data_IF_689646890877
#
_entry.id   IF_689646890877
#
_cell.length_a   1.000
_cell.length_b   1.000
_cell.length_c   1.000
_cell.angle_alpha   90.00
_cell.angle_beta   90.00
_cell.angle_gamma   90.00
#
_symmetry.space_group_name_H-M   'P 1'
#
loop_
_entity.id
_entity.type
_entity.pdbx_description
1 polymer ?
#
# COMPACT_ATOMS: atom_id res chain seq x y z
N UNK A 1 0.36 17.25 28.00
CA UNK A 1 1.51 17.05 27.37
C UNK A 1 2.16 15.40 28.02
N UNK A 2 2.66 15.08 27.39
CA UNK A 2 3.57 13.83 27.87
C UNK A 2 4.88 14.19 27.92
N UNK A 3 5.33 14.05 29.21
CA UNK A 3 6.76 14.28 29.65
C UNK A 3 7.33 13.59 29.42
N UNK A 4 8.76 13.67 28.37
CA UNK A 4 8.92 12.79 27.90
C UNK A 4 10.48 12.04 29.08
N UNK A 5 10.58 10.87 28.99
CA UNK A 5 11.46 10.32 30.03
C UNK A 5 12.89 10.89 29.79
N UNK A 6 14.11 10.38 30.98
CA UNK A 6 15.44 10.82 30.87
C UNK A 6 15.96 10.07 29.67
N UNK A 7 15.55 8.42 29.53
CA UNK A 7 16.01 7.98 28.49
C UNK A 7 15.33 8.08 27.35
N UNK A 8 14.10 8.77 26.74
CA UNK A 8 14.10 9.41 25.58
C UNK A 8 14.69 10.57 25.41
N UNK A 9 14.79 11.40 26.36
CA UNK A 9 16.07 12.66 25.89
C UNK A 9 17.53 12.13 25.74
N UNK A 10 18.35 11.37 26.58
CA UNK A 10 19.40 10.85 25.71
C UNK A 10 19.33 10.30 24.58
N UNK A 11 18.31 9.67 24.59
CA UNK A 11 18.38 8.60 22.91
C UNK A 11 18.17 9.97 22.10
N UNK A 12 17.16 10.85 22.40
CA UNK A 12 16.51 11.72 20.95
C UNK A 12 18.14 12.76 20.81
N UNK A 13 18.70 13.05 22.00
CA UNK A 13 20.11 14.25 21.62
C UNK A 13 21.49 13.21 21.21
N UNK A 14 21.50 11.61 21.59
CA UNK A 14 22.37 10.82 20.67
C UNK A 14 21.97 10.67 19.08
N UNK A 15 20.92 10.60 18.71
CA UNK A 15 20.25 10.99 17.53
C UNK A 15 20.62 11.81 16.69
N UNK A 16 20.23 13.25 17.67
CA UNK A 16 20.40 14.71 16.89
C UNK A 16 21.57 14.57 16.39
N UNK A 17 23.08 13.82 17.43
CA UNK A 17 24.08 14.12 16.91
C UNK A 17 25.13 13.54 15.89
N UNK A 18 23.86 12.37 15.60
CA UNK A 18 24.20 11.69 14.22
C UNK A 18 25.14 10.43 14.91
N UNK A 19 24.81 10.02 16.28
CA UNK A 19 25.46 9.39 16.77
C UNK A 19 24.78 7.53 16.28
N UNK A 20 25.90 6.75 16.11
CA UNK A 20 25.45 5.31 16.04
C UNK A 20 25.06 4.60 17.13
N UNK A 21 23.19 4.18 17.17
CA UNK A 21 22.63 3.61 18.16
C UNK A 21 21.73 2.63 17.91
N UNK A 22 21.35 1.70 18.71
CA UNK A 22 20.50 0.87 18.60
C UNK A 22 19.63 1.16 19.63
N UNK A 23 18.38 0.77 19.55
CA UNK A 23 17.22 1.31 20.25
C UNK A 23 16.52 -0.15 20.03
N UNK A 24 16.13 -0.48 21.35
CA UNK A 24 14.99 -1.49 21.52
C UNK A 24 13.70 -0.99 22.18
N UNK A 25 12.67 -0.93 21.58
CA UNK A 25 11.31 -0.62 22.41
C UNK A 25 11.34 -1.33 23.69
N UNK A 26 11.19 -0.65 24.81
CA UNK A 26 10.81 -0.98 26.23
C UNK A 26 9.75 -1.00 26.29
N UNK A 27 8.72 -0.58 26.05
CA UNK A 27 7.26 -0.77 25.74
C UNK A 27 6.95 -2.23 24.94
N UNK A 28 7.46 -3.08 23.84
CA UNK A 28 7.79 -4.09 23.33
C UNK A 28 6.55 -5.10 24.24
N UNK A 29 5.23 -5.73 23.70
CA UNK A 29 4.22 -6.69 24.24
C UNK A 29 4.77 -7.99 23.14
N UNK A 30 4.30 -8.76 23.81
CA UNK A 30 4.24 -10.03 22.72
C UNK A 30 2.92 -9.85 22.64
N UNK A 31 2.42 -10.19 21.14
CA UNK A 31 1.12 -10.22 20.27
C UNK A 31 -0.28 -10.35 20.71
N UNK A 32 0.02 -11.48 21.48
CA UNK A 32 -1.41 -11.94 22.32
C UNK A 32 -1.89 -11.05 23.54
N UNK A 33 -1.07 -10.60 24.02
CA UNK A 33 -0.80 -9.26 25.33
C UNK A 33 -1.94 -8.41 24.36
N UNK A 34 -1.46 -7.73 23.11
CA UNK A 34 -1.85 -6.28 22.65
C UNK A 34 -2.76 -6.91 21.47
N UNK A 35 -2.98 -8.04 20.88
CA UNK A 35 -4.43 -8.12 19.85
C UNK A 35 -5.43 -7.23 19.75
N UNK A 36 -6.04 -7.78 21.16
CA UNK A 36 -7.53 -7.21 21.32
C UNK A 36 -7.63 -5.39 21.46
N UNK A 37 -6.03 -4.75 21.46
CA UNK A 37 -5.81 -3.85 21.57
C UNK A 37 -5.67 -2.60 19.91
N UNK A 38 -5.35 -3.76 19.11
CA UNK A 38 -5.11 -2.86 17.93
C UNK A 38 -6.14 -2.37 17.27
N UNK A 39 -5.70 -1.07 16.33
CA UNK A 39 -6.93 -0.28 15.36
C UNK A 39 -7.44 -1.10 14.62
N UNK A 40 -7.12 -2.23 14.19
CA UNK A 40 -7.79 -3.33 13.38
C UNK A 40 -7.63 -4.30 13.52
N UNK A 41 -8.89 -4.93 13.30
CA UNK A 41 -9.60 -6.16 13.18
C UNK A 41 -8.99 -7.40 12.05
N UNK A 42 -9.06 -8.46 12.26
CA UNK A 42 -9.13 -9.67 11.38
C UNK A 42 -9.68 -9.23 9.95
N UNK A 43 -10.97 -8.88 10.43
CA UNK A 43 -12.69 -8.73 9.52
C UNK A 43 -12.15 -7.81 8.88
N UNK A 44 -11.96 -6.54 9.27
CA UNK A 44 -11.48 -5.28 8.29
C UNK A 44 -10.42 -5.70 7.25
N UNK A 45 -9.39 -6.55 7.55
CA UNK A 45 -8.17 -6.99 6.94
C UNK A 45 -8.55 -7.72 5.62
N UNK A 46 -10.00 -8.90 5.98
CA UNK A 46 -10.48 -9.96 5.12
C UNK A 46 -11.10 -8.96 4.22
N UNK A 47 -12.19 -8.23 4.84
CA UNK A 47 -13.05 -7.38 3.48
C UNK A 47 -11.95 -6.33 2.85
N UNK A 48 -10.60 -6.03 3.71
CA UNK A 48 -10.16 -4.98 2.01
C UNK A 48 -9.31 -6.15 1.04
N UNK A 49 -8.87 -7.25 1.88
CA UNK A 49 -8.55 -8.25 0.71
C UNK A 49 -9.55 -8.60 -0.57
N UNK A 50 -10.77 -8.99 0.47
CA UNK A 50 -11.93 -9.51 -0.56
C UNK A 50 -12.56 -8.23 -1.55
N UNK A 51 -12.19 -6.66 -1.48
CA UNK A 51 -12.24 -5.43 -1.70
C UNK A 51 -11.08 -5.71 -3.00
N UNK A 52 -9.76 -6.15 -2.77
CA UNK A 52 -9.11 -6.23 -3.98
C UNK A 52 -9.33 -7.15 -5.16
N UNK A 53 -9.83 -8.29 -4.62
CA UNK A 53 -10.50 -9.60 -5.42
C UNK A 53 -11.53 -8.91 -6.35
N UNK A 54 -12.58 -8.08 -5.59
CA UNK A 54 -13.71 -7.60 -6.56
C UNK A 54 -13.23 -6.90 -8.07
N UNK A 55 -12.37 -6.06 -7.66
CA UNK A 55 -11.68 -5.13 -8.09
C UNK A 55 -10.68 -5.48 -9.36
N UNK A 56 -10.16 -6.59 -9.29
CA UNK A 56 -9.24 -7.33 -10.05
C UNK A 56 -10.06 -7.66 -11.94
N UNK A 57 -11.21 -7.48 -11.82
CA UNK A 57 -11.50 -7.56 -13.36
C UNK A 57 -11.61 -5.93 -14.09
N UNK A 58 -11.62 -4.58 -13.31
CA UNK A 58 -11.71 -3.74 -13.43
C UNK A 58 -10.06 -3.53 -14.11
N UNK A 59 -8.93 -3.72 -12.91
CA UNK A 59 -7.64 -3.63 -12.70
C UNK A 59 -7.00 -4.25 -13.86
N UNK A 60 -7.00 -5.23 -14.41
CA UNK A 60 -7.28 -6.45 -15.52
C UNK A 60 -7.55 -5.06 -17.21
N UNK A 61 -8.63 -4.48 -16.84
CA UNK A 61 -8.74 -3.75 -18.13
C UNK A 61 -8.05 -2.63 -18.12
N UNK A 62 -7.91 -1.57 -17.29
CA UNK A 62 -7.42 -0.49 -17.05
C UNK A 62 -5.65 -0.93 -16.91
N UNK A 63 -4.85 -1.70 -16.24
CA UNK A 63 -3.91 -2.09 -16.17
C UNK A 63 -3.14 -3.65 -17.11
N UNK A 64 -3.26 -3.60 -18.24
CA UNK A 64 -3.02 -5.09 -18.28
C UNK A 64 -1.74 -5.77 -17.89
N UNK A 65 -0.70 -5.47 -17.29
CA UNK A 65 -0.20 -5.87 -16.71
C UNK A 65 0.03 -6.94 -15.36
N UNK A 66 -1.59 -6.90 -15.27
CA UNK A 66 -1.39 -7.05 -13.88
C UNK A 66 -2.69 -8.56 -14.44
N UNK A 67 -2.64 -8.88 -15.72
CA UNK A 67 -3.36 -9.92 -16.47
C UNK A 67 -2.39 -11.03 -15.21
N UNK A 68 -1.30 -10.94 -15.32
CA UNK A 68 -0.80 -12.21 -15.19
C UNK A 68 -0.69 -12.77 -13.33
N UNK A 69 -0.78 -11.55 -12.76
CA UNK A 69 -1.47 -11.49 -11.21
C UNK A 69 -2.67 -11.72 -11.26
N UNK A 70 -3.62 -11.82 -11.71
CA UNK A 70 -5.15 -12.18 -12.03
C UNK A 70 -5.88 -10.40 -11.59
N UNK A 71 -5.23 -9.84 -11.93
CA UNK A 71 -6.17 -8.09 -11.72
C UNK A 71 -5.00 -7.57 -9.79
N UNK A 72 -3.90 -8.86 -9.49
CA UNK A 72 -3.26 -8.45 -8.57
C UNK A 72 -2.09 -7.31 -9.08
N UNK A 73 -2.71 -6.28 -7.89
CA UNK A 73 -1.40 -5.13 -8.00
C UNK A 73 -0.32 -5.85 -6.55
N UNK A 74 0.38 -6.75 -7.51
CA UNK A 74 1.55 -7.50 -6.81
C UNK A 74 2.81 -7.95 -7.28
N UNK A 75 4.04 -7.28 -6.22
CA UNK A 75 5.57 -7.39 -6.64
C UNK A 75 6.76 -8.60 -6.72
N UNK A 76 6.87 -9.05 -7.39
CA UNK A 76 8.18 -10.20 -7.93
C UNK A 76 8.95 -10.21 -6.48
N UNK A 77 9.44 -11.49 -6.13
CA UNK A 77 10.05 -11.99 -5.68
C UNK A 77 11.65 -12.25 -6.03
N UNK A 78 12.66 -12.04 -6.03
CA UNK A 78 13.90 -12.45 -6.26
C UNK A 78 14.41 -13.05 -5.67
N UNK A 79 15.39 -13.98 -5.63
CA UNK A 79 16.55 -14.58 -4.87
C UNK A 79 17.60 -13.90 -5.10
N UNK A 80 18.84 -13.59 -4.10
CA UNK A 80 19.60 -12.28 -4.58
C UNK A 80 20.87 -13.22 -4.22
N UNK A 81 21.22 -14.41 -4.12
CA UNK A 81 22.02 -15.20 -3.83
C UNK A 81 23.56 -14.37 -3.73
N UNK A 82 23.67 -13.95 -4.67
CA UNK A 82 25.40 -13.03 -4.81
C UNK A 82 25.24 -11.88 -3.52
N UNK A 83 24.06 -11.15 -3.11
CA UNK A 83 23.86 -10.29 -2.12
C UNK A 83 24.08 -11.37 -1.00
N UNK A 84 23.42 -12.38 -0.79
CA UNK A 84 23.61 -13.42 0.23
C UNK A 84 25.11 -14.03 0.52
N UNK A 85 25.83 -14.24 -0.35
CA UNK A 85 27.27 -14.47 -0.66
C UNK A 85 28.32 -13.67 0.24
N UNK A 86 28.04 -12.14 -0.34
CA UNK A 86 28.70 -11.02 -0.20
C UNK A 86 28.28 -10.75 1.49
N UNK A 87 27.21 -10.67 1.92
CA UNK A 87 26.69 -10.45 3.86
C UNK A 87 27.85 -11.48 4.41
N UNK A 88 27.37 -12.93 4.29
CA UNK A 88 28.71 -13.39 4.83
C UNK A 88 29.71 -13.63 4.78
N UNK A 89 30.39 -13.07 4.13
CA UNK A 89 31.79 -12.23 4.28
C UNK A 89 32.06 -11.28 5.86
N UNK A 90 31.18 -10.09 6.18
CA UNK A 90 31.33 -9.25 7.27
C UNK A 90 30.17 -9.77 8.21
N UNK A 91 29.43 -10.66 7.87
CA UNK A 91 28.81 -11.90 8.81
C UNK A 91 29.07 -12.90 8.75
N UNK A 92 29.74 -13.98 9.28
CA UNK A 92 29.77 -15.32 9.15
C UNK A 92 28.81 -15.71 10.12
N UNK A 93 28.32 -15.35 10.63
CA UNK A 93 27.11 -15.86 11.74
C UNK A 93 25.70 -15.79 11.41
N UNK A 94 25.27 -15.19 10.50
CA UNK A 94 24.54 -15.15 9.46
C UNK A 94 23.24 -16.63 9.53
N UNK A 95 21.90 -16.11 10.13
CA UNK A 95 20.98 -17.48 10.10
C UNK A 95 20.93 -18.15 8.57
N UNK A 96 20.43 -19.33 8.39
CA UNK A 96 20.69 -20.36 7.59
C UNK A 96 19.30 -19.66 6.81
N UNK A 97 19.26 -19.95 5.56
CA UNK A 97 17.87 -19.33 4.60
C UNK A 97 17.66 -18.43 3.47
N UNK A 98 16.99 -18.21 2.43
CA UNK A 98 17.24 -17.29 1.38
C UNK A 98 16.84 -15.83 1.82
N UNK A 99 18.38 -15.11 0.66
CA UNK A 99 17.57 -13.94 0.90
C UNK A 99 17.50 -13.13 -0.15
N UNK A 100 15.72 -12.70 -0.31
CA UNK A 100 14.63 -12.76 -1.12
C UNK A 100 14.59 -11.25 -1.62
N UNK A 101 14.94 -10.32 -2.63
CA UNK A 101 14.29 -9.02 -2.46
C UNK A 101 12.69 -8.97 -3.26
N UNK A 102 12.17 -8.27 -2.64
CA UNK A 102 10.75 -7.85 -3.25
C UNK A 102 10.95 -6.52 -3.44
N UNK A 103 10.34 -6.68 -5.06
CA UNK A 103 11.02 -5.58 -6.14
C UNK A 103 9.35 -4.91 -6.24
N UNK A 104 9.52 -4.05 -4.90
CA UNK A 104 8.12 -3.30 -5.61
C UNK A 104 8.58 -2.30 -6.00
N UNK A 105 9.47 -1.99 -6.94
CA UNK A 105 10.07 -1.22 -8.33
C UNK A 105 9.15 -1.94 -10.01
N UNK A 106 8.65 -2.78 -9.41
CA UNK A 106 7.93 -3.42 -10.39
C UNK A 106 6.79 -3.71 -10.14
N UNK A 107 5.63 -3.14 -9.42
CA UNK A 107 4.46 -3.02 -8.59
C UNK A 107 3.73 -2.60 -10.62
N UNK A 108 2.90 -2.90 -10.84
CA UNK A 108 1.91 -2.32 -11.53
C UNK A 108 0.92 -1.26 -11.37
N UNK A 109 0.77 -0.81 -12.38
CA UNK A 109 -0.01 1.04 -12.38
C UNK A 109 1.28 2.01 -11.88
N UNK A 110 1.85 1.99 -10.55
CA UNK A 110 2.84 2.77 -10.26
C UNK A 110 4.42 2.73 -10.14
N UNK A 111 5.02 1.56 -10.15
CA UNK A 111 6.30 1.13 -10.16
C UNK A 111 6.86 1.69 -8.40
N UNK A 112 5.96 1.33 -7.29
CA UNK A 112 6.17 1.42 -6.20
C UNK A 112 5.50 1.29 -5.32
N UNK A 113 5.73 1.32 -3.69
CA UNK A 113 4.51 0.69 -2.98
C UNK A 113 3.60 1.25 -2.50
N UNK A 114 3.21 2.47 -3.07
CA UNK A 114 2.34 3.43 -3.24
C UNK A 114 1.08 2.52 -4.21
N UNK A 115 1.50 1.87 -5.45
CA UNK A 115 0.50 1.29 -5.78
C UNK A 115 -0.28 0.22 -5.04
N UNK A 116 0.36 0.28 -3.94
CA UNK A 116 -0.66 -0.79 -3.03
C UNK A 116 -1.82 -0.07 -2.24
N UNK A 117 -0.97 0.63 -1.45
CA UNK A 117 -2.05 1.65 -0.21
C UNK A 117 -2.50 2.59 -1.06
N UNK A 118 -2.01 3.65 -1.60
CA UNK A 118 -2.43 4.98 -2.46
C UNK A 118 -3.63 4.57 -3.54
N UNK A 119 -3.72 3.39 -4.23
CA UNK A 119 -4.26 2.77 -5.01
C UNK A 119 -5.63 2.05 -4.53
N UNK A 120 -5.51 1.47 -3.34
CA UNK A 120 -6.99 0.88 -2.83
C UNK A 120 -7.45 1.77 -1.83
N UNK A 121 -7.17 2.85 -1.62
CA UNK A 121 -7.90 4.08 -0.74
C UNK A 121 -8.72 4.41 -1.83
N UNK A 122 -8.09 4.63 -3.20
CA UNK A 122 -9.08 5.21 -4.05
C UNK A 122 -10.34 4.03 -4.57
N UNK A 123 -9.68 2.83 -4.86
CA UNK A 123 -10.72 1.81 -5.25
C UNK A 123 -11.75 1.94 -4.02
N UNK A 124 -11.71 1.80 -2.74
CA UNK A 124 -12.90 1.94 -1.67
C UNK A 124 -13.20 2.99 -1.27
N UNK A 125 -13.24 4.15 -1.66
CA UNK A 125 -13.47 5.27 -2.04
C UNK A 125 -14.69 5.13 -3.23
N UNK A 126 -14.19 5.37 -4.65
CA UNK A 126 -15.08 4.70 -5.55
C UNK A 126 -16.07 3.20 -5.76
N UNK A 127 -15.98 2.26 -4.77
CA UNK A 127 -16.74 1.16 -4.21
C UNK A 127 -17.89 2.22 -3.33
N UNK A 128 -17.84 3.24 -2.80
CA UNK A 128 -18.46 3.67 -2.19
C UNK A 128 -19.36 4.69 -2.61
N UNK A 129 -18.41 5.55 -3.13
CA UNK A 129 -19.47 6.33 -4.02
C UNK A 129 -20.35 5.46 -5.03
N UNK A 130 -19.98 4.80 -5.55
CA UNK A 130 -20.98 3.76 -6.38
C UNK A 130 -22.03 3.09 -6.13
N UNK A 131 -22.01 2.67 -4.81
CA UNK A 131 -22.76 2.15 -4.07
C UNK A 131 -24.09 3.06 -3.27
N UNK A 132 -23.33 4.19 -2.98
CA UNK A 132 -24.32 5.14 -2.43
C UNK A 132 -25.39 5.58 -3.45
N UNK A 133 -24.81 5.90 -4.79
CA UNK A 133 -25.63 6.48 -5.62
C UNK A 133 -26.17 5.80 -6.38
N UNK A 134 -26.17 3.99 -6.50
CA UNK A 134 -26.85 3.40 -6.69
C UNK A 134 -26.30 2.97 -8.07
N UNK A 135 -24.70 3.42 -8.87
CA UNK A 135 -24.66 2.84 -9.69
C UNK A 135 -23.85 1.52 -9.77
N UNK A 136 -23.41 0.78 -8.89
CA UNK A 136 -22.93 -0.49 -8.43
C UNK A 136 -24.09 -1.27 -7.22
N UNK A 137 -24.79 -2.24 -8.02
CA UNK A 137 -25.31 -3.48 -7.14
C UNK A 137 -25.24 -4.41 -6.39
N UNK A 138 -25.67 -5.14 -5.67
CA UNK A 138 -24.80 -6.52 -4.97
C UNK A 138 -25.17 -7.29 -6.24
N UNK A 139 -23.69 -8.22 -6.69
CA UNK A 139 -23.51 -8.84 -7.75
C UNK A 139 -22.76 -8.63 -8.96
N UNK A 140 -22.80 -7.40 -8.75
CA UNK A 140 -22.66 -6.57 -10.22
C UNK A 140 -20.84 -7.18 -10.48
N UNK A 141 -20.47 -7.24 -11.68
CA UNK A 141 -19.41 -7.31 -12.19
C UNK A 141 -18.65 -6.22 -11.54
N UNK A 142 -17.11 -5.96 -11.12
CA UNK A 142 -16.69 -4.62 -11.14
C UNK A 142 -16.06 -4.23 -12.65
N UNK A 143 -15.94 -5.29 -13.23
CA UNK A 143 -15.28 -4.66 -14.54
C UNK A 143 -16.38 -3.57 -15.31
N UNK A 144 -17.62 -3.34 -14.78
CA UNK A 144 -18.28 -2.41 -15.09
C UNK A 144 -18.01 -0.91 -14.79
N UNK A 145 -17.02 -0.70 -13.73
CA UNK A 145 -16.06 0.43 -13.32
C UNK A 145 -15.27 0.99 -14.62
N UNK A 146 -15.15 0.34 -15.59
CA UNK A 146 -14.27 0.66 -16.79
C UNK A 146 -15.18 1.15 -17.91
N UNK A 147 -16.89 1.11 -17.58
CA UNK A 147 -17.72 1.48 -18.36
C UNK A 147 -17.67 2.79 -18.41
N UNK A 148 -18.30 3.38 -19.64
CA UNK A 148 -18.10 5.11 -19.92
C UNK A 148 -19.30 5.76 -19.26
N UNK A 149 -20.54 4.99 -18.45
CA UNK A 149 -21.39 5.64 -17.53
C UNK A 149 -20.94 5.93 -16.50
N UNK A 150 -19.67 4.81 -15.85
CA UNK A 150 -18.84 5.00 -14.59
C UNK A 150 -17.91 6.43 -14.64
N UNK A 151 -17.56 6.49 -16.43
CA UNK A 151 -16.35 7.23 -16.06
C UNK A 151 -17.34 8.57 -15.87
N UNK A 152 -18.51 8.84 -17.01
CA UNK A 152 -19.04 10.23 -16.32
C UNK A 152 -19.32 10.23 -15.01
N UNK A 153 -19.94 9.52 -14.29
CA UNK A 153 -20.26 9.93 -12.85
C UNK A 153 -19.67 10.35 -12.50
N UNK A 154 -18.08 9.53 -12.20
CA UNK A 154 -16.96 9.56 -11.49
C UNK A 154 -16.10 11.00 -11.81
N UNK A 155 -16.79 11.47 -13.57
CA UNK A 155 -16.02 12.97 -13.74
C UNK A 155 -16.69 14.14 -13.21
N UNK A 156 -17.75 13.85 -12.38
CA UNK A 156 -18.45 14.70 -11.64
C UNK A 156 -17.70 14.80 -10.31
N UNK A 157 -16.58 14.13 -9.39
CA UNK A 157 -16.11 14.05 -8.46
C UNK A 157 -14.78 14.62 -8.77
N UNK A 158 -13.85 15.24 -7.86
CA UNK A 158 -12.56 15.61 -7.87
C UNK A 158 -11.93 14.80 -6.49
N UNK A 159 -10.98 14.25 -7.15
CA UNK A 159 -9.82 13.87 -6.11
C UNK A 159 -8.52 14.96 -5.93
N UNK A 160 -8.36 15.26 -4.37
CA UNK A 160 -6.97 16.30 -4.05
C UNK A 160 -5.86 15.21 -3.26
N UNK A 161 -4.49 15.38 -3.69
CA UNK A 161 -3.84 15.03 -3.43
C UNK A 161 -2.30 15.89 -2.77
N UNK A 162 -1.91 16.31 -1.67
CA UNK A 162 -1.06 16.77 -1.34
C UNK A 162 0.43 15.31 -1.80
N UNK A 163 1.16 15.67 -2.59
CA UNK A 163 2.46 15.13 -2.60
C UNK A 163 3.37 15.24 -3.77
N UNK A 164 4.67 15.38 -3.48
CA UNK A 164 5.64 15.48 -4.14
C UNK A 164 6.43 14.07 -4.85
N UNK A 165 5.45 12.88 -4.53
CA UNK A 165 6.57 11.93 -5.15
C UNK A 165 5.48 10.52 -5.32
N UNK A 166 5.62 9.29 -5.46
CA UNK A 166 4.90 8.07 -5.81
C UNK A 166 3.34 8.15 -4.95
N UNK A 167 3.23 8.62 -3.68
CA UNK A 167 1.51 8.99 -3.50
C UNK A 167 0.54 9.47 -5.05
N UNK A 168 0.79 10.71 -5.18
CA UNK A 168 0.48 11.71 -6.25
C UNK A 168 0.45 10.73 -7.73
N UNK A 169 1.83 9.93 -8.06
CA UNK A 169 1.89 9.30 -8.94
C UNK A 169 0.79 8.26 -8.85
N UNK A 170 0.43 7.85 -7.96
CA UNK A 170 -0.22 6.51 -7.57
C UNK A 170 -1.82 7.21 -7.52
N UNK A 171 -2.45 7.90 -6.86
CA UNK A 171 -3.68 8.74 -6.89
C UNK A 171 -3.97 9.06 -8.45
N UNK A 172 -2.84 10.09 -9.01
CA UNK A 172 -3.71 10.55 -10.38
C UNK A 172 -3.73 9.41 -11.29
N UNK A 173 -2.97 8.26 -11.63
CA UNK A 173 -3.41 7.01 -12.38
C UNK A 173 -4.23 6.36 -12.32
N UNK A 174 -4.79 5.71 -11.07
CA UNK A 174 -5.48 5.26 -10.72
C UNK A 174 -6.97 5.94 -10.64
N UNK A 175 -7.04 7.42 -10.16
CA UNK A 175 -8.20 8.67 -10.70
C UNK A 175 -8.56 8.96 -11.82
N UNK A 176 -7.10 8.89 -12.87
CA UNK A 176 -7.76 9.31 -14.34
C UNK A 176 -8.14 8.10 -14.99
N UNK A 177 -7.95 6.81 -14.22
CA UNK A 177 -8.40 5.34 -15.01
C UNK A 177 -9.70 5.45 -14.94
N UNK A 178 -10.58 5.64 -13.42
CA UNK A 178 -11.68 5.96 -13.03
C UNK A 178 -12.43 6.83 -13.67
N UNK A 179 -11.89 8.03 -13.90
CA UNK A 179 -12.24 9.10 -14.31
C UNK A 179 -12.21 10.60 -13.53
N UNK A 180 -11.97 10.16 -12.21
CA UNK A 180 -12.32 11.71 -11.64
C UNK A 180 -11.13 12.74 -11.94
N UNK A 181 -11.85 13.88 -11.69
CA UNK A 181 -11.14 14.75 -11.82
C UNK A 181 -10.11 15.32 -10.65
N UNK A 182 -8.37 14.84 -10.79
CA UNK A 182 -7.45 14.82 -9.99
C UNK A 182 -6.63 15.66 -10.20
N UNK A 183 -5.99 16.17 -9.19
CA UNK A 183 -4.91 17.40 -8.63
C UNK A 183 -4.33 16.80 -7.90
N UNK A 184 -3.04 16.82 -8.07
CA UNK A 184 -1.88 16.52 -7.51
C UNK A 184 -1.36 18.04 -6.70
N UNK A 185 -1.40 18.35 -5.70
CA UNK A 185 -0.57 19.60 -4.61
C UNK A 185 0.57 19.32 -4.38
N UNK A 186 1.77 19.85 -5.12
CA UNK A 186 3.29 20.27 -4.81
C UNK A 186 4.04 21.22 -3.88
#
# INVERSE_FOLDING_TARGET
RRTMSYEQTAFCGAVGRGEEIFWVNPAKKPYEAVKASLPFSRAQIEDAASRLARFAPFLQIKFPETIPTNGLIESPLREIAEMRAWLHTPCPEQPGGRLLLKMDSHLAAAGSVKARGGIYEILHHAETLALEHGMLKDGDSYARFADPDFREFFGKFSLHVGSTGNLGLSVGVIGAAFGFKTCVHM
#
